data_IF_876852257482
#
_entry.id   IF_876852257482
#
_cell.length_a   1.000
_cell.length_b   1.000
_cell.length_c   1.000
_cell.angle_alpha   90.00
_cell.angle_beta   90.00
_cell.angle_gamma   90.00
#
_symmetry.space_group_name_H-M   'P 1'
#
loop_
_entity.id
_entity.type
_entity.pdbx_description
1 polymer ?
#
# COMPACT_ATOMS: atom_id res chain seq x y z
N UNK A 1 -13.37 -29.38 -0.02
CA UNK A 1 -13.91 -28.09 1.30
C UNK A 1 -12.12 -28.18 2.00
N UNK A 2 -11.90 -29.39 2.43
CA UNK A 2 -10.73 -29.33 3.66
C UNK A 2 -9.35 -28.47 2.71
N UNK A 3 -9.03 -29.18 1.33
CA UNK A 3 -8.31 -28.49 0.66
C UNK A 3 -7.81 -26.82 0.42
N UNK A 4 -9.86 -26.31 0.41
CA UNK A 4 -9.37 -24.88 0.40
C UNK A 4 -8.72 -24.61 1.54
N UNK A 5 -9.19 -24.88 2.77
CA UNK A 5 -9.09 -24.65 3.89
C UNK A 5 -7.55 -24.72 4.26
N UNK A 6 -6.56 -25.28 3.56
CA UNK A 6 -5.47 -25.70 3.94
C UNK A 6 -5.01 -24.62 3.51
N UNK A 7 -5.27 -24.39 1.90
CA UNK A 7 -4.54 -23.07 1.03
C UNK A 7 -4.59 -21.76 1.37
N UNK A 8 -6.03 -21.39 2.42
CA UNK A 8 -5.85 -20.68 3.22
C UNK A 8 -5.43 -20.08 4.01
N UNK A 9 -4.77 -21.39 5.27
CA UNK A 9 -4.24 -21.04 6.69
C UNK A 9 -2.57 -21.14 5.57
N UNK A 10 -2.23 -21.72 4.51
CA UNK A 10 -0.66 -21.24 4.37
C UNK A 10 -0.62 -20.11 4.10
N UNK A 11 -1.21 -19.45 3.51
CA UNK A 11 -1.49 -18.41 2.76
C UNK A 11 -1.23 -17.17 3.85
N UNK A 12 -1.96 -17.58 5.50
CA UNK A 12 -1.78 -17.09 6.27
C UNK A 12 -0.62 -16.98 6.93
N UNK A 13 -0.23 -18.48 7.33
CA UNK A 13 1.48 -18.23 7.52
C UNK A 13 2.07 -17.62 6.92
N UNK A 14 1.79 -17.08 5.42
CA UNK A 14 3.20 -16.55 4.60
C UNK A 14 2.97 -15.14 5.21
N UNK A 15 1.71 -14.53 5.37
CA UNK A 15 1.45 -13.36 6.01
C UNK A 15 1.56 -12.71 6.83
N UNK A 16 1.85 -13.23 7.93
CA UNK A 16 2.23 -13.12 9.24
C UNK A 16 3.81 -13.53 9.20
N UNK A 17 4.47 -13.67 8.62
CA UNK A 17 5.85 -13.89 8.69
C UNK A 17 6.89 -12.44 9.12
N UNK A 18 7.58 -12.63 10.05
CA UNK A 18 7.72 -10.91 10.70
C UNK A 18 8.60 -10.19 9.06
N UNK A 19 9.42 -10.75 8.17
CA UNK A 19 9.67 -10.10 7.07
C UNK A 19 8.46 -9.82 6.33
N UNK A 20 7.31 -10.24 6.16
CA UNK A 20 6.09 -9.62 5.52
C UNK A 20 5.15 -8.49 6.17
N UNK A 21 5.17 -8.87 7.35
CA UNK A 21 4.98 -7.57 8.50
C UNK A 21 5.87 -6.34 8.30
N UNK A 22 7.18 -6.58 8.74
CA UNK A 22 8.13 -5.76 8.06
C UNK A 22 7.88 -4.35 6.94
N UNK A 23 7.40 -5.26 5.79
CA UNK A 23 7.57 -4.33 4.82
C UNK A 23 5.94 -4.44 4.47
N UNK A 24 4.86 -4.83 4.94
CA UNK A 24 3.62 -3.84 5.42
C UNK A 24 3.79 -2.49 5.94
N UNK A 25 4.52 -2.57 6.75
CA UNK A 25 4.57 -1.67 7.91
C UNK A 25 5.52 -0.39 7.51
N UNK A 26 6.62 -1.04 6.56
CA UNK A 26 7.37 0.22 5.66
C UNK A 26 6.42 0.62 4.57
N UNK A 27 5.98 -0.57 3.87
CA UNK A 27 5.00 0.22 2.36
C UNK A 27 3.74 1.54 3.17
N UNK A 28 3.11 0.66 4.07
CA UNK A 28 2.44 1.91 5.09
C UNK A 28 2.93 3.39 4.78
N UNK A 29 4.13 2.78 5.71
CA UNK A 29 5.01 4.45 6.09
C UNK A 29 5.27 5.51 4.42
N UNK A 30 5.77 4.73 3.94
CA UNK A 30 6.30 5.39 2.34
C UNK A 30 4.83 5.62 2.21
N UNK A 31 4.49 4.40 1.91
CA UNK A 31 2.25 5.30 1.39
C UNK A 31 1.99 6.85 1.82
N UNK A 32 2.03 6.54 3.11
CA UNK A 32 1.85 7.70 3.97
C UNK A 32 2.71 8.74 3.52
N UNK A 33 3.79 8.98 3.56
CA UNK A 33 4.72 10.11 3.56
C UNK A 33 4.48 10.59 1.93
N UNK A 34 4.31 9.38 0.91
CA UNK A 34 4.09 9.80 -0.59
C UNK A 34 2.28 10.41 -0.81
N UNK A 35 1.52 9.83 0.10
CA UNK A 35 0.45 10.06 -0.03
C UNK A 35 -0.04 11.77 1.02
N UNK A 36 0.99 12.30 1.63
CA UNK A 36 1.00 13.53 1.75
C UNK A 36 1.64 14.59 0.55
N UNK A 37 1.52 14.20 0.11
CA UNK A 37 2.22 14.86 -1.26
C UNK A 37 1.00 15.40 -2.18
N UNK A 38 0.63 16.53 -2.30
CA UNK A 38 -0.84 16.86 -3.11
C UNK A 38 -0.33 16.79 -4.61
N UNK A 39 -1.64 16.40 -5.27
CA UNK A 39 -1.57 15.42 -6.32
C UNK A 39 -0.98 14.18 -6.63
N UNK A 40 -0.07 13.33 -6.17
CA UNK A 40 0.69 12.03 -5.94
C UNK A 40 -0.51 10.98 -5.53
N UNK A 41 -1.34 10.77 -6.78
CA UNK A 41 -2.54 9.68 -6.12
C UNK A 41 -1.84 8.63 -6.20
N UNK A 42 -2.31 7.05 -4.82
CA UNK A 42 -1.95 5.97 -5.13
C UNK A 42 -1.34 5.25 -5.66
N UNK A 43 -1.84 5.34 -7.43
CA UNK A 43 -1.51 4.90 -8.08
C UNK A 43 -0.20 5.49 -9.07
N UNK A 44 -0.01 6.64 -8.49
CA UNK A 44 1.53 7.32 -8.91
C UNK A 44 2.62 6.96 -8.04
N UNK A 45 1.66 6.44 -6.45
CA UNK A 45 3.32 6.35 -5.43
C UNK A 45 3.18 5.25 -5.82
N UNK A 46 2.48 3.76 -6.18
CA UNK A 46 2.66 2.86 -6.54
C UNK A 46 3.72 2.77 -7.86
N UNK A 47 3.31 2.94 -8.75
CA UNK A 47 3.84 3.21 -9.89
C UNK A 47 5.36 3.71 -9.90
N UNK A 48 5.60 5.26 -9.31
CA UNK A 48 6.77 5.09 -8.80
C UNK A 48 7.83 4.01 -7.77
N UNK A 49 7.16 3.50 -7.56
CA UNK A 49 7.67 2.38 -6.27
C UNK A 49 7.91 0.62 -6.25
N UNK A 50 6.94 0.59 -7.91
CA UNK A 50 7.74 -0.35 -8.46
C UNK A 50 8.75 -1.07 -8.78
N UNK A 51 9.79 -0.19 -8.75
CA UNK A 51 11.28 -0.54 -8.93
C UNK A 51 11.95 -1.12 -7.87
N UNK A 52 11.29 -1.05 -6.30
CA UNK A 52 11.43 -1.21 -4.87
C UNK A 52 11.43 -3.03 -4.61
N UNK A 53 10.14 -3.52 -5.95
CA UNK A 53 9.88 -5.16 -5.65
C UNK A 53 10.35 -5.65 -6.63
N UNK A 54 11.51 -5.63 -7.49
CA UNK A 54 12.40 -5.97 -8.09
C UNK A 54 13.10 -7.08 -6.86
N UNK A 55 13.27 -8.63 -7.42
CA UNK A 55 14.52 -8.63 -6.23
C UNK A 55 13.56 -9.65 -5.50
N UNK A 56 12.71 -9.43 -4.85
CA UNK A 56 11.67 -10.47 -3.68
C UNK A 56 10.97 -10.71 -4.53
N UNK A 57 10.25 -11.64 -3.16
CA UNK A 57 9.48 -12.69 -3.35
C UNK A 57 8.18 -12.10 -3.95
N UNK A 58 7.01 -12.86 -4.14
CA UNK A 58 5.97 -12.27 -5.33
C UNK A 58 4.85 -12.08 -4.09
N UNK A 59 5.07 -12.76 -2.99
CA UNK A 59 4.14 -12.78 -1.54
C UNK A 59 4.43 -11.19 -1.33
N UNK A 60 6.17 -11.27 -0.61
CA UNK A 60 6.17 -10.07 -0.22
C UNK A 60 6.33 -8.93 -1.11
N UNK A 61 6.36 -8.83 -2.39
CA UNK A 61 5.92 -7.56 -3.62
C UNK A 61 4.71 -7.20 -3.32
N UNK A 62 3.80 -8.06 -3.39
CA UNK A 62 2.21 -8.20 -3.11
C UNK A 62 2.02 -6.83 -1.92
N UNK A 63 2.17 -7.59 -0.85
CA UNK A 63 2.14 -7.00 0.61
C UNK A 63 2.70 -5.53 0.56
N UNK A 64 4.22 -5.46 0.36
CA UNK A 64 4.64 -3.93 -0.10
C UNK A 64 3.73 -2.97 -0.67
N UNK A 65 3.21 -3.62 -2.02
CA UNK A 65 2.31 -3.04 -2.74
C UNK A 65 0.97 -2.48 -1.75
N UNK A 66 0.49 -3.04 -1.46
CA UNK A 66 -0.42 -2.90 -0.84
C UNK A 66 -0.84 -1.95 0.33
N UNK A 67 0.31 -2.55 1.33
CA UNK A 67 1.26 -0.87 1.71
C UNK A 67 0.64 0.45 1.43
N UNK A 68 1.86 0.17 0.44
CA UNK A 68 2.15 1.58 0.09
C UNK A 68 0.80 2.45 -0.41
N UNK A 69 -0.48 1.66 -1.28
CA UNK A 69 -1.80 1.83 -1.47
C UNK A 69 -2.29 2.40 -0.31
N UNK A 70 -2.58 1.62 0.76
CA UNK A 70 -3.44 2.06 1.86
C UNK A 70 -2.49 3.14 2.34
N UNK A 71 -1.43 2.67 2.83
CA UNK A 71 -0.34 4.38 3.11
C UNK A 71 -1.14 5.46 2.59
N UNK A 72 -0.77 5.78 1.27
CA UNK A 72 -1.07 6.59 0.49
C UNK A 72 -2.40 7.09 0.62
N UNK A 73 -3.21 6.13 0.71
CA UNK A 73 -5.36 6.30 1.01
C UNK A 73 -5.37 7.39 2.08
N UNK A 74 -4.55 7.06 2.85
CA UNK A 74 -4.43 7.80 4.30
C UNK A 74 -3.85 9.11 4.21
N UNK A 75 -2.83 9.19 4.12
CA UNK A 75 -1.91 10.00 3.37
C UNK A 75 -2.76 11.27 2.73
N UNK A 76 -3.09 10.96 1.78
CA UNK A 76 -4.30 11.95 0.92
C UNK A 76 -5.32 12.91 1.33
N UNK A 77 -5.56 12.34 2.74
CA UNK A 77 -7.00 12.69 3.22
C UNK A 77 -6.09 13.68 4.63
N UNK A 78 -4.98 13.67 4.85
CA UNK A 78 -4.52 14.08 5.48
C UNK A 78 -4.21 16.08 4.99
N UNK A 79 -3.54 15.72 3.90
CA UNK A 79 -3.18 16.66 3.12
C UNK A 79 -4.10 17.49 2.38
N UNK A 80 -5.92 16.73 2.02
CA UNK A 80 -6.80 17.45 1.47
C UNK A 80 -7.62 18.35 2.43
N UNK A 81 -7.23 17.83 3.92
CA UNK A 81 -8.12 18.54 5.18
C UNK A 81 -6.97 19.97 5.57
N UNK A 82 -5.76 19.96 5.20
CA UNK A 82 -5.07 20.92 5.46
C UNK A 82 -4.63 21.77 4.27
N UNK A 83 -4.80 21.66 3.18
CA UNK A 83 -5.00 22.55 2.27
C UNK A 83 -6.22 22.93 1.61
N UNK A 84 -7.06 22.13 2.04
CA UNK A 84 -8.43 22.47 1.51
C UNK A 84 -8.27 22.27 -0.47
N UNK A 85 -7.62 20.85 -0.69
CA UNK A 85 -7.56 20.79 -2.28
C UNK A 85 -7.25 19.05 -1.99
N UNK A 86 -8.29 18.62 -2.93
CA UNK A 86 -8.62 17.50 -3.55
C UNK A 86 -7.48 16.65 -3.39
N UNK A 87 -6.98 15.90 -2.29
CA UNK A 87 -5.79 15.02 -2.67
C UNK A 87 -5.79 13.68 -3.17
N UNK A 88 -6.71 13.90 -4.31
CA UNK A 88 -6.73 12.98 -5.41
C UNK A 88 -8.14 13.03 -6.34
N UNK A 89 -7.62 12.82 -7.17
CA UNK A 89 -8.84 13.51 -8.38
C UNK A 89 -9.89 13.19 -8.62
N UNK A 90 -9.96 11.71 -8.03
CA UNK A 90 -11.63 11.82 -7.83
C UNK A 90 -12.48 12.07 -6.99
N UNK A 91 -11.74 12.91 -6.08
CA UNK A 91 -12.54 13.77 -5.13
C UNK A 91 -12.76 15.50 -5.44
N UNK A 92 -12.35 15.92 -6.84
CA UNK A 92 -12.65 16.69 -7.45
C UNK A 92 -14.09 16.95 -8.16
N UNK A 93 -14.72 15.29 -8.35
CA UNK A 93 -16.19 15.43 -9.00
C UNK A 93 -16.56 14.61 -7.98
N UNK A 94 -17.22 14.81 -6.88
CA UNK A 94 -18.33 15.22 -5.61
C UNK A 94 -18.77 16.02 -5.28
#
# INVERSE_FOLDING_TARGET
MAETFQHLIFGFSIALEPINLLYAFLGCLVGTLIGVLPGLGPAGGMALLIPLIYGKSPASAVILLAGIYYGAMYGGSTTSILLNLPGEAASVVT
#
